data_IF_394179615640
#
_entry.id   IF_394179615640
#
_cell.length_a   1.000
_cell.length_b   1.000
_cell.length_c   1.000
_cell.angle_alpha   90.00
_cell.angle_beta   90.00
_cell.angle_gamma   90.00
#
_symmetry.space_group_name_H-M   'P 1'
#
loop_
_entity.id
_entity.type
_entity.pdbx_description
1 polymer ?
#
# COMPACT_ATOMS: atom_id res chain seq x y z
N UNK A 1 -16.14 7.48 -2.01
CA UNK A 1 -16.73 6.23 -1.93
C UNK A 1 -15.88 5.13 -2.16
N UNK A 2 -14.32 4.48 -1.58
CA UNK A 2 -14.08 3.40 -2.38
C UNK A 2 -14.58 2.31 -1.79
N UNK A 3 -14.76 1.01 -2.24
CA UNK A 3 -15.39 -0.26 -1.72
C UNK A 3 -14.41 -0.97 -2.36
N UNK A 4 -14.05 -1.90 -2.06
CA UNK A 4 -13.36 -2.92 -2.76
C UNK A 4 -14.86 -4.22 -4.07
N UNK A 5 -13.76 -4.07 -5.13
CA UNK A 5 -14.62 -4.54 -6.18
C UNK A 5 -14.17 -6.06 -6.60
N UNK A 6 -14.87 -7.09 -7.22
CA UNK A 6 -14.30 -8.10 -7.49
C UNK A 6 -14.33 -7.86 -9.30
N UNK A 7 -13.27 -8.20 -9.94
CA UNK A 7 -13.08 -8.24 -10.71
C UNK A 7 -13.70 -9.70 -11.58
N UNK A 8 -13.95 -9.87 -12.77
CA UNK A 8 -13.79 -11.36 -13.13
C UNK A 8 -13.46 -12.66 -13.11
N UNK A 9 -11.95 -12.45 -12.71
CA UNK A 9 -11.41 -13.40 -12.17
C UNK A 9 -11.04 -13.38 -11.25
N UNK A 10 -12.47 -12.94 -10.21
CA UNK A 10 -11.80 -13.16 -8.54
C UNK A 10 -11.36 -12.38 -7.92
N UNK A 11 -9.98 -11.35 -8.54
CA UNK A 11 -9.07 -10.65 -7.56
C UNK A 11 -10.36 -9.17 -6.67
N UNK A 12 -9.73 -9.17 -5.86
CA UNK A 12 -10.39 -8.52 -5.16
C UNK A 12 -9.15 -7.00 -5.32
N UNK A 13 -10.33 -5.76 -5.94
CA UNK A 13 -9.38 -4.63 -6.53
C UNK A 13 -9.82 -3.56 -5.65
N UNK A 14 -9.29 -2.68 -4.59
CA UNK A 14 -9.77 -1.26 -4.55
C UNK A 14 -9.77 -0.70 -5.78
N UNK A 15 -10.59 0.33 -6.25
CA UNK A 15 -10.72 1.22 -7.28
C UNK A 15 -9.75 1.82 -6.99
N UNK A 16 -8.76 2.59 -7.32
CA UNK A 16 -8.29 3.61 -6.66
C UNK A 16 -8.85 5.26 -7.72
N UNK A 17 -9.66 5.80 -6.91
CA UNK A 17 -9.56 6.79 -7.10
C UNK A 17 -9.00 7.88 -7.31
N UNK A 18 -8.43 8.42 -8.17
CA UNK A 18 -7.34 9.77 -8.19
C UNK A 18 -7.39 9.91 -6.89
N UNK A 19 -6.34 10.26 -6.38
CA UNK A 19 -6.44 10.08 -4.64
C UNK A 19 -5.48 11.69 -4.77
N UNK A 20 -6.22 12.92 -4.79
CA UNK A 20 -5.81 13.81 -4.95
C UNK A 20 -5.00 13.93 -3.22
N UNK A 21 -3.40 13.68 -3.19
CA UNK A 21 -2.85 14.05 -2.00
C UNK A 21 -2.91 15.19 -1.53
N UNK A 22 -3.82 15.78 -0.61
CA UNK A 22 -3.89 17.16 -0.04
C UNK A 22 -2.70 17.42 1.41
N UNK A 23 -1.99 18.72 0.69
CA UNK A 23 -1.32 19.22 1.60
C UNK A 23 0.23 18.93 1.42
N UNK A 24 1.57 19.88 1.78
CA UNK A 24 2.68 19.06 1.40
C UNK A 24 2.72 17.73 2.55
N UNK A 25 4.26 17.13 1.52
CA UNK A 25 4.50 16.13 2.63
C UNK A 25 5.18 16.74 3.68
N UNK A 26 4.63 15.97 4.86
CA UNK A 26 5.04 16.56 6.20
C UNK A 26 5.56 15.18 7.16
N UNK A 27 6.51 15.13 7.89
CA UNK A 27 6.93 13.64 8.90
C UNK A 27 5.84 13.45 9.75
N UNK A 28 5.44 14.70 10.54
CA UNK A 28 4.41 14.41 11.42
C UNK A 28 3.07 14.05 11.03
N UNK A 29 2.58 13.77 9.55
CA UNK A 29 1.86 12.81 9.31
C UNK A 29 1.91 11.86 9.13
N UNK A 30 3.27 11.49 8.64
CA UNK A 30 3.76 9.95 8.92
C UNK A 30 3.58 9.27 9.96
N UNK A 31 4.32 10.17 11.00
CA UNK A 31 4.47 9.33 12.26
C UNK A 31 2.09 9.18 13.03
N UNK A 32 1.51 10.25 12.80
CA UNK A 32 0.66 10.12 12.85
C UNK A 32 0.17 9.03 12.27
N UNK A 33 0.30 8.57 11.18
CA UNK A 33 -0.08 7.28 10.67
C UNK A 33 0.22 6.00 10.75
N UNK A 34 1.42 6.53 10.74
CA UNK A 34 2.13 4.67 12.17
C UNK A 34 1.45 4.62 13.33
N UNK A 35 1.74 5.70 13.47
CA UNK A 35 0.56 5.77 15.09
C UNK A 35 -1.31 5.22 14.82
N UNK A 36 -1.61 5.71 14.11
CA UNK A 36 -3.49 4.66 14.22
C UNK A 36 -2.89 3.42 13.33
N UNK A 37 -2.09 3.02 12.39
CA UNK A 37 -2.29 2.01 12.12
C UNK A 37 -1.17 0.76 13.18
N UNK A 38 -0.35 1.50 13.90
CA UNK A 38 0.14 0.92 15.25
C UNK A 38 1.42 -0.11 14.50
N UNK A 39 1.57 0.33 13.21
CA UNK A 39 2.99 -0.25 11.93
C UNK A 39 2.17 -1.33 12.04
N UNK A 40 0.56 -1.73 11.01
CA UNK A 40 0.36 -2.54 10.69
C UNK A 40 0.09 -2.29 9.40
N UNK A 41 1.52 -3.39 8.57
CA UNK A 41 1.58 -3.57 7.34
C UNK A 41 0.45 -4.74 6.67
N UNK A 42 0.27 -4.79 5.71
CA UNK A 42 -0.41 -5.34 4.83
C UNK A 42 0.87 -5.88 4.01
N UNK A 43 0.51 -7.31 4.28
CA UNK A 43 1.78 -8.33 3.18
C UNK A 43 1.05 -8.73 1.95
N UNK A 44 1.73 -7.70 0.54
CA UNK A 44 1.44 -8.13 -0.46
C UNK A 44 2.19 -9.20 -1.24
N UNK A 45 2.15 -9.86 -2.26
CA UNK A 45 3.11 -10.18 -3.59
C UNK A 45 3.59 -9.80 -3.81
N UNK A 46 4.72 -10.27 -4.48
CA UNK A 46 6.08 -9.38 -4.98
C UNK A 46 5.33 -9.12 -6.11
N UNK A 47 4.55 -10.08 -7.08
CA UNK A 47 3.80 -9.59 -8.46
C UNK A 47 3.04 -8.14 -7.98
N UNK A 48 2.42 -8.00 -7.00
CA UNK A 48 1.60 -6.86 -7.08
C UNK A 48 2.31 -5.41 -6.33
N UNK A 49 3.47 -6.08 -5.70
CA UNK A 49 4.63 -4.61 -5.71
C UNK A 49 5.44 -4.46 -6.98
N UNK A 50 5.62 -5.27 -7.78
CA UNK A 50 6.28 -4.94 -9.19
C UNK A 50 5.13 -4.41 -10.32
N UNK A 51 3.83 -4.61 -9.90
CA UNK A 51 2.40 -4.06 -10.73
C UNK A 51 2.32 -2.30 -10.20
N UNK A 52 2.04 -2.60 -8.86
CA UNK A 52 2.15 -1.15 -8.35
C UNK A 52 3.58 -0.56 -8.57
N UNK A 53 4.65 -0.42 -8.16
CA UNK A 53 5.69 -0.11 -8.13
C UNK A 53 6.96 -0.13 -8.52
N UNK A 54 6.69 -0.25 -10.09
CA UNK A 54 7.95 -1.51 -10.57
C UNK A 54 9.20 -1.22 -11.02
N UNK A 55 9.70 0.10 -10.70
CA UNK A 55 11.14 0.56 -10.37
C UNK A 55 11.52 0.84 -8.86
N UNK A 56 10.24 0.56 -8.09
CA UNK A 56 10.59 0.97 -6.83
C UNK A 56 10.54 -0.61 -5.36
N UNK A 57 9.66 -1.50 -6.64
CA UNK A 57 9.18 -2.69 -5.26
C UNK A 57 10.07 -2.72 -4.61
N UNK A 58 11.42 -3.24 -5.00
CA UNK A 58 12.82 -3.80 -3.78
C UNK A 58 12.70 -2.97 -2.86
N UNK A 59 12.21 -2.07 -2.77
CA UNK A 59 12.10 -1.09 -1.38
C UNK A 59 11.14 -1.36 -0.24
N UNK A 60 10.12 -2.37 -0.81
CA UNK A 60 8.72 -2.57 -0.52
C UNK A 60 9.07 -4.34 0.21
N UNK A 61 10.47 -4.66 0.19
CA UNK A 61 10.71 -5.90 1.01
C UNK A 61 11.13 -5.78 2.16
N UNK A 62 10.60 -6.17 3.28
CA UNK A 62 10.81 -6.59 4.86
C UNK A 62 11.05 -7.51 5.37
N UNK A 63 12.78 -7.62 5.22
CA UNK A 63 13.27 -8.94 5.85
C UNK A 63 12.73 -9.58 7.29
N UNK A 64 12.49 -8.68 8.49
CA UNK A 64 11.83 -9.16 9.53
C UNK A 64 10.11 -10.07 9.22
N UNK A 65 9.86 -10.20 8.13
CA UNK A 65 7.90 -10.13 7.46
C UNK A 65 8.51 -11.22 6.41
N UNK A 66 10.02 -11.75 6.10
CA UNK A 66 9.94 -12.11 5.03
C UNK A 66 9.32 -12.24 3.89
N UNK A 67 9.05 -11.45 3.45
CA UNK A 67 7.70 -10.81 2.31
C UNK A 67 7.68 -8.95 1.91
N UNK A 68 7.22 -9.20 0.50
CA UNK A 68 6.62 -7.15 0.27
C UNK A 68 5.50 -7.45 1.62
N UNK A 69 5.35 -5.66 1.61
CA UNK A 69 4.64 -4.76 2.62
C UNK A 69 4.33 -3.34 2.51
N UNK A 70 3.47 -3.21 2.40
CA UNK A 70 2.80 -1.91 2.32
C UNK A 70 1.97 -1.50 3.15
N UNK A 71 1.67 -0.46 3.80
CA UNK A 71 1.29 0.42 4.92
C UNK A 71 1.58 2.08 5.23
#
# INVERSE_FOLDING_TARGET
>A
MGGPIFQEDGKLVVPHQDATYLGEPREELDVAWRNLTQSTYIRITEEEAKTTWPDEYKNYWSESRSGYVAG
#
